data_IF_611050307614
#
_entry.id   IF_611050307614
#
_cell.length_a   1.000
_cell.length_b   1.000
_cell.length_c   1.000
_cell.angle_alpha   90.00
_cell.angle_beta   90.00
_cell.angle_gamma   90.00
#
_symmetry.space_group_name_H-M   'P 1'
#
loop_
_entity.id
_entity.type
_entity.pdbx_description
1 polymer ?
#
# COMPACT_ATOMS: atom_id res chain seq x y z
N UNK A 1 -65.26 -29.61 -15.36
CA UNK A 1 -64.03 -30.13 -15.43
C UNK A 1 -63.13 -29.93 -16.82
N UNK A 2 -63.49 -29.47 -17.38
CA UNK A 2 -62.62 -29.10 -18.54
C UNK A 2 -61.99 -27.55 -18.76
N UNK A 3 -62.89 -26.70 -17.79
CA UNK A 3 -62.31 -25.46 -17.70
C UNK A 3 -61.27 -25.38 -16.41
N UNK A 4 -60.94 -26.05 -15.59
CA UNK A 4 -60.14 -26.57 -14.53
C UNK A 4 -58.73 -26.94 -14.80
N UNK A 5 -58.78 -27.88 -16.10
CA UNK A 5 -57.47 -28.43 -17.24
C UNK A 5 -57.30 -27.76 -17.42
N UNK A 6 -57.94 -26.80 -18.38
CA UNK A 6 -57.47 -25.60 -19.63
C UNK A 6 -56.35 -24.52 -18.69
N UNK A 7 -57.15 -24.19 -16.99
CA UNK A 7 -56.58 -23.31 -16.10
C UNK A 7 -55.14 -23.63 -15.87
N UNK A 8 -55.01 -24.96 -15.49
CA UNK A 8 -53.37 -25.35 -15.23
C UNK A 8 -52.83 -25.61 -16.22
N UNK A 9 -53.30 -25.47 -17.88
CA UNK A 9 -52.47 -25.46 -18.77
C UNK A 9 -51.63 -24.73 -19.18
N UNK A 10 -52.51 -23.38 -19.12
CA UNK A 10 -52.34 -21.72 -18.93
C UNK A 10 -51.53 -22.10 -17.62
N UNK A 11 -51.61 -21.60 -16.73
CA UNK A 11 -50.90 -21.25 -15.58
C UNK A 11 -49.16 -22.35 -15.88
N UNK A 12 -49.10 -23.59 -16.13
CA UNK A 12 -47.85 -24.44 -16.38
C UNK A 12 -47.15 -24.16 -17.61
N UNK A 13 -48.04 -23.35 -18.44
CA UNK A 13 -47.73 -22.68 -19.87
C UNK A 13 -46.31 -21.05 -19.15
N UNK A 14 -47.56 -20.48 -18.55
CA UNK A 14 -46.87 -19.23 -17.95
C UNK A 14 -45.46 -19.27 -17.06
N UNK A 15 -46.22 -20.69 -16.30
CA UNK A 15 -44.51 -20.79 -15.32
C UNK A 15 -43.33 -20.91 -16.35
N UNK A 16 -43.54 -21.62 -17.70
CA UNK A 16 -42.37 -22.22 -18.26
C UNK A 16 -41.94 -20.56 -19.43
N UNK A 17 -42.47 -20.32 -19.72
CA UNK A 17 -42.15 -19.37 -20.59
C UNK A 17 -41.97 -17.88 -19.78
N UNK A 18 -42.41 -17.84 -19.01
CA UNK A 18 -42.07 -16.32 -17.58
C UNK A 18 -40.64 -16.05 -18.17
N UNK A 19 -39.93 -17.17 -17.41
CA UNK A 19 -38.55 -17.35 -16.83
C UNK A 19 -37.52 -16.84 -18.74
N UNK A 20 -38.03 -18.21 -19.51
CA UNK A 20 -37.35 -17.48 -20.92
C UNK A 20 -37.56 -16.17 -21.27
N UNK A 21 -38.59 -15.29 -21.12
CA UNK A 21 -39.19 -13.92 -21.98
C UNK A 21 -37.86 -12.75 -20.67
N UNK A 22 -38.28 -13.13 -19.27
CA UNK A 22 -37.25 -12.14 -18.55
C UNK A 22 -35.95 -12.34 -18.80
N UNK A 23 -35.49 -13.82 -19.51
CA UNK A 23 -34.40 -13.63 -19.62
C UNK A 23 -33.83 -12.99 -20.73
N UNK A 24 -34.61 -13.22 -21.39
CA UNK A 24 -34.50 -12.31 -22.91
C UNK A 24 -34.78 -11.01 -22.90
N UNK A 25 -35.35 -10.99 -22.17
CA UNK A 25 -35.90 -9.05 -22.11
C UNK A 25 -34.60 -8.41 -20.91
N UNK A 26 -33.85 -9.19 -20.03
CA UNK A 26 -32.82 -9.03 -19.27
C UNK A 26 -31.79 -8.73 -20.07
N UNK A 27 -31.66 -10.06 -21.28
CA UNK A 27 -30.45 -9.98 -22.61
C UNK A 27 -30.10 -8.79 -23.33
N UNK A 28 -31.80 -7.96 -23.74
CA UNK A 28 -31.86 -6.95 -24.28
C UNK A 28 -31.86 -5.47 -23.91
N UNK A 29 -32.08 -5.71 -22.54
CA UNK A 29 -31.63 -4.68 -21.60
C UNK A 29 -30.34 -4.20 -21.05
N UNK A 30 -29.77 -5.08 -21.03
CA UNK A 30 -28.02 -5.46 -20.52
C UNK A 30 -27.07 -5.10 -21.67
N UNK A 31 -27.75 -5.70 -22.73
CA UNK A 31 -26.58 -5.93 -24.06
C UNK A 31 -26.26 -4.47 -24.60
N UNK A 32 -26.71 -3.06 -24.74
CA UNK A 32 -26.57 -1.25 -25.25
C UNK A 32 -25.67 -1.31 -23.68
N UNK A 33 -25.90 -1.20 -22.69
CA UNK A 33 -24.93 -1.05 -21.61
C UNK A 33 -23.67 -1.96 -21.29
N UNK A 34 -23.43 -3.02 -21.81
CA UNK A 34 -22.42 -3.62 -22.25
C UNK A 34 -21.48 -2.78 -23.23
N UNK A 35 -21.67 -2.71 -24.37
CA UNK A 35 -21.47 -1.81 -25.20
C UNK A 35 -20.93 -0.97 -24.83
N UNK A 36 -22.03 0.42 -24.22
CA UNK A 36 -21.57 1.35 -23.89
C UNK A 36 -20.19 1.34 -23.04
N UNK A 37 -20.56 0.66 -21.98
CA UNK A 37 -19.66 0.06 -21.37
C UNK A 37 -18.26 0.02 -21.73
N UNK A 38 -18.00 -0.83 -22.59
CA UNK A 38 -16.88 -1.16 -23.45
C UNK A 38 -16.11 0.10 -23.91
N UNK A 39 -17.02 1.09 -24.61
CA UNK A 39 -16.69 2.24 -25.37
C UNK A 39 -16.24 2.91 -24.71
N UNK A 40 -16.33 3.61 -23.28
CA UNK A 40 -16.37 4.11 -22.27
C UNK A 40 -14.77 3.43 -21.81
N UNK A 41 -14.18 2.38 -21.27
CA UNK A 41 -13.39 1.56 -20.46
C UNK A 41 -12.26 1.98 -22.05
N UNK A 42 -12.59 1.57 -23.35
CA UNK A 42 -11.64 2.17 -24.43
C UNK A 42 -11.07 3.50 -24.71
N UNK A 43 -11.60 4.46 -24.62
CA UNK A 43 -11.68 5.54 -24.53
C UNK A 43 -11.09 6.20 -23.08
N UNK A 44 -11.59 5.56 -21.89
CA UNK A 44 -10.29 5.53 -20.65
C UNK A 44 -9.42 5.19 -20.50
N UNK A 45 -8.90 3.98 -21.53
CA UNK A 45 -7.57 3.46 -21.67
C UNK A 45 -6.60 4.77 -22.44
N UNK A 46 -6.67 4.91 -22.98
CA UNK A 46 -6.05 6.29 -24.32
C UNK A 46 -6.26 7.32 -23.13
N UNK A 47 -7.17 8.11 -22.47
CA UNK A 47 -7.07 8.89 -22.01
C UNK A 47 -6.32 8.82 -20.47
N UNK A 48 -6.11 7.62 -20.06
CA UNK A 48 -5.20 7.49 -18.81
C UNK A 48 -3.60 7.14 -19.20
N UNK A 49 -3.36 6.33 -20.55
CA UNK A 49 -2.51 6.65 -21.30
C UNK A 49 -1.88 7.78 -21.23
N UNK A 50 -2.57 9.14 -21.86
CA UNK A 50 -1.88 9.87 -22.35
C UNK A 50 -1.71 10.80 -20.90
N UNK A 51 -2.41 10.81 -19.73
CA UNK A 51 -2.10 10.96 -18.41
C UNK A 51 -0.55 10.30 -18.50
N UNK A 52 -0.92 9.41 -18.04
CA UNK A 52 0.41 8.45 -17.72
C UNK A 52 2.13 9.04 -18.28
N UNK A 53 1.71 9.32 -19.89
CA UNK A 53 3.03 9.75 -20.45
C UNK A 53 3.19 11.44 -20.27
N UNK A 54 2.30 12.04 -20.06
CA UNK A 54 2.68 13.17 -19.88
C UNK A 54 3.45 13.81 -18.26
N UNK A 55 2.72 12.92 -17.02
CA UNK A 55 3.28 12.93 -15.90
C UNK A 55 4.78 12.24 -15.89
N UNK A 56 5.39 11.23 -17.01
CA UNK A 56 6.25 10.62 -17.19
C UNK A 56 7.28 11.88 -18.10
N UNK A 57 6.93 12.07 -18.36
CA UNK A 57 7.45 13.35 -19.40
C UNK A 57 7.75 14.67 -18.40
N UNK A 58 6.58 15.23 -17.65
CA UNK A 58 6.86 16.15 -16.59
C UNK A 58 8.34 15.79 -15.69
N UNK A 59 7.98 14.40 -14.95
CA UNK A 59 8.73 14.38 -14.45
C UNK A 59 10.06 13.68 -14.75
N UNK A 60 10.62 13.17 -16.06
CA UNK A 60 11.51 12.90 -16.46
C UNK A 60 12.47 14.56 -16.91
N UNK A 61 11.66 15.76 -16.81
CA UNK A 61 11.92 17.19 -17.29
C UNK A 61 12.35 17.72 -16.14
N UNK A 62 11.85 17.40 -15.27
CA UNK A 62 12.01 17.93 -14.03
C UNK A 62 13.08 17.34 -13.21
N UNK A 63 13.86 16.35 -13.84
CA UNK A 63 15.27 15.28 -13.39
C UNK A 63 15.31 14.60 -11.95
N UNK A 64 13.97 14.61 -11.23
CA UNK A 64 13.32 13.85 -10.47
C UNK A 64 14.62 12.72 -9.66
N UNK A 65 15.07 11.55 -11.39
CA UNK A 65 15.73 10.15 -10.90
C UNK A 65 16.73 10.78 -10.53
N UNK A 66 17.69 12.06 -11.50
CA UNK A 66 18.83 12.44 -10.98
C UNK A 66 19.25 13.08 -9.31
N UNK A 67 18.24 13.72 -8.90
CA UNK A 67 17.95 14.31 -7.76
C UNK A 67 17.95 13.54 -7.15
N UNK A 68 17.23 12.09 -7.14
CA UNK A 68 17.30 11.49 -5.88
C UNK A 68 18.30 10.88 -6.14
N UNK A 69 18.71 10.28 -7.10
CA UNK A 69 20.60 9.51 -7.09
C UNK A 69 21.57 9.84 -6.41
N UNK A 70 21.63 11.83 -6.48
CA UNK A 70 22.66 12.76 -5.75
C UNK A 70 22.30 12.12 -4.62
N UNK A 71 21.14 12.37 -3.87
CA UNK A 71 20.88 12.73 -2.75
C UNK A 71 21.89 10.90 -1.84
N UNK A 72 22.44 10.45 -2.38
CA UNK A 72 22.67 8.90 -1.88
C UNK A 72 21.83 8.00 -1.18
N UNK A 73 20.60 8.22 -1.55
CA UNK A 73 19.34 7.39 -1.41
C UNK A 73 19.83 5.95 -2.01
N UNK A 74 20.46 6.26 -2.81
CA UNK A 74 20.80 4.98 -4.11
C UNK A 74 21.04 3.12 -4.24
N UNK A 75 21.28 3.54 -2.93
CA UNK A 75 21.31 2.34 -2.23
C UNK A 75 20.33 1.15 -2.33
N UNK A 76 19.17 1.67 -1.55
CA UNK A 76 17.96 0.69 -1.63
C UNK A 76 17.11 1.07 -2.58
N UNK A 77 16.72 2.13 -3.48
CA UNK A 77 15.93 2.41 -4.71
C UNK A 77 16.75 2.32 -5.97
N UNK A 78 18.34 2.14 -6.37
CA UNK A 78 18.79 2.52 -7.25
C UNK A 78 18.32 1.60 -8.74
N UNK A 79 17.22 0.85 -8.61
CA UNK A 79 16.97 -0.03 -9.68
C UNK A 79 15.29 0.45 -9.90
N UNK A 80 14.94 1.78 -9.29
CA UNK A 80 13.66 1.94 -9.38
C UNK A 80 13.67 3.46 -9.99
N UNK A 81 13.37 3.60 -11.63
CA UNK A 81 13.25 4.69 -12.32
C UNK A 81 11.92 5.50 -11.80
N UNK A 82 12.15 6.30 -10.82
CA UNK A 82 10.81 6.72 -10.41
C UNK A 82 9.93 7.89 -11.42
N UNK A 83 10.45 8.35 -12.34
CA UNK A 83 9.51 8.73 -13.65
C UNK A 83 9.18 7.97 -14.46
N UNK A 84 9.41 6.91 -14.73
CA UNK A 84 8.72 5.37 -15.44
C UNK A 84 7.60 5.25 -14.32
N UNK A 85 7.56 4.74 -12.98
CA UNK A 85 7.15 4.94 -11.77
C UNK A 85 5.71 5.58 -11.53
N UNK A 86 6.31 7.16 -11.81
CA UNK A 86 5.03 8.20 -11.13
C UNK A 86 3.81 7.85 -12.69
N UNK A 87 4.67 7.99 -14.05
CA UNK A 87 3.82 7.74 -14.72
C UNK A 87 3.12 6.61 -15.12
N UNK A 88 3.34 5.67 -14.41
CA UNK A 88 2.55 3.74 -14.50
C UNK A 88 1.57 4.21 -13.64
N UNK A 89 1.59 4.70 -12.44
CA UNK A 89 0.74 5.45 -11.29
C UNK A 89 -0.17 6.12 -12.32
N UNK A 90 0.07 7.22 -12.08
CA UNK A 90 -1.29 7.94 -12.60
C UNK A 90 -1.84 7.53 -13.83
N UNK A 91 -1.57 6.60 -14.22
CA UNK A 91 -2.22 5.90 -15.72
C UNK A 91 -3.23 4.63 -15.39
N UNK A 92 -2.28 3.73 -14.56
CA UNK A 92 -3.52 2.75 -13.60
C UNK A 92 -4.00 3.59 -13.01
N UNK A 93 -3.94 4.70 -12.07
CA UNK A 93 -4.78 5.31 -11.00
C UNK A 93 -6.24 5.94 -12.06
N UNK A 94 -6.06 6.60 -12.80
CA UNK A 94 -6.58 7.42 -13.61
C UNK A 94 -7.55 5.83 -14.65
N UNK A 95 -6.96 5.21 -14.79
CA UNK A 95 -7.77 4.18 -15.57
C UNK A 95 -8.98 3.35 -14.60
N UNK A 96 -8.52 3.00 -13.47
CA UNK A 96 -9.18 1.99 -12.90
C UNK A 96 -10.35 3.34 -11.95
N UNK A 97 -10.30 4.82 -12.11
CA UNK A 97 -11.16 5.62 -12.07
C UNK A 97 -12.56 5.72 -13.01
N UNK A 98 -12.04 5.80 -13.98
CA UNK A 98 -12.97 6.01 -15.18
C UNK A 98 -13.64 4.65 -15.42
N UNK A 99 -13.02 3.37 -15.09
CA UNK A 99 -13.35 1.98 -15.28
C UNK A 99 -14.89 1.68 -14.18
N UNK A 100 -14.53 2.57 -12.53
CA UNK A 100 -15.00 2.28 -11.51
C UNK A 100 -16.48 3.37 -11.97
N UNK A 101 -16.25 4.29 -12.44
CA UNK A 101 -17.20 5.27 -12.95
C UNK A 101 -18.21 4.55 -14.16
N UNK A 102 -17.48 4.26 -14.94
CA UNK A 102 -18.59 3.77 -16.06
C UNK A 102 -19.08 2.18 -15.37
N UNK A 103 -18.81 1.90 -14.68
CA UNK A 103 -19.49 0.30 -13.80
C UNK A 103 -20.46 0.79 -13.16
N UNK A 104 -20.27 1.70 -12.36
CA UNK A 104 -21.13 2.36 -11.88
C UNK A 104 -22.66 3.01 -12.49
N UNK A 105 -22.27 3.68 -14.10
CA UNK A 105 -23.30 4.29 -14.53
C UNK A 105 -24.04 3.43 -15.46
N UNK A 106 -23.40 1.99 -15.74
CA UNK A 106 -24.33 1.29 -16.25
C UNK A 106 -25.25 0.26 -15.80
N UNK A 107 -25.02 0.07 -14.45
CA UNK A 107 -26.34 -0.38 -13.83
C UNK A 107 -25.78 -1.80 -13.96
N UNK A 108 -24.64 -2.68 -14.09
CA UNK A 108 -24.09 -3.95 -14.76
C UNK A 108 -24.38 -4.95 -13.53
N UNK A 109 -25.23 -4.60 -12.58
CA UNK A 109 -25.72 -5.22 -11.42
C UNK A 109 -24.60 -6.13 -10.07
N UNK A 110 -24.39 -6.94 -9.76
CA UNK A 110 -23.29 -7.51 -8.97
C UNK A 110 -21.95 -7.39 -9.64
N UNK A 111 -21.51 -7.04 -10.64
CA UNK A 111 -20.71 -7.34 -11.77
C UNK A 111 -20.35 -5.65 -11.19
N UNK A 112 -20.93 -4.79 -11.22
CA UNK A 112 -20.60 -3.00 -10.99
C UNK A 112 -20.12 -3.33 -9.72
N UNK A 113 -21.02 -3.63 -8.73
CA UNK A 113 -19.87 -3.38 -7.31
C UNK A 113 -18.75 -4.24 -7.52
N UNK A 114 -17.88 -5.46 -8.18
CA UNK A 114 -17.30 -6.15 -8.10
C UNK A 114 -15.98 -5.37 -8.96
N UNK A 115 -16.09 -4.75 -10.28
CA UNK A 115 -15.58 -3.73 -11.20
C UNK A 115 -15.04 -2.57 -10.08
N UNK A 116 -16.17 -1.95 -9.32
CA UNK A 116 -16.19 -0.95 -8.41
C UNK A 116 -15.18 -0.93 -7.24
N UNK A 117 -14.91 -2.26 -6.72
CA UNK A 117 -14.32 -2.82 -5.25
C UNK A 117 -12.72 -3.47 -6.03
N UNK A 118 -12.37 -3.67 -7.02
CA UNK A 118 -11.36 -3.90 -7.89
C UNK A 118 -10.38 -2.59 -7.95
N UNK A 119 -11.54 -1.75 -8.70
CA UNK A 119 -10.60 -0.38 -8.97
C UNK A 119 -10.64 0.67 -7.89
N UNK A 120 -11.03 0.33 -6.44
CA UNK A 120 -10.14 0.79 -5.36
C UNK A 120 -8.91 0.38 -4.66
N UNK A 121 -8.90 -0.86 -4.78
CA UNK A 121 -7.44 -1.56 -4.80
C UNK A 121 -6.25 -0.77 -5.55
N UNK A 122 -6.19 -0.18 -6.53
CA UNK A 122 -5.39 0.34 -7.32
C UNK A 122 -4.87 1.72 -6.61
N UNK A 123 -5.42 2.91 -6.37
CA UNK A 123 -4.82 3.57 -5.37
C UNK A 123 -4.21 2.85 -4.42
N UNK A 124 -5.16 2.04 -3.60
CA UNK A 124 -4.22 1.34 -2.45
C UNK A 124 -2.78 0.69 -2.30
N UNK A 125 -2.72 0.16 -3.83
CA UNK A 125 -1.60 -0.53 -4.30
C UNK A 125 -0.81 0.63 -4.12
N UNK A 126 -0.92 1.71 -4.87
CA UNK A 126 0.02 2.96 -4.95
C UNK A 126 0.29 3.47 -3.34
N UNK A 127 -0.37 3.45 -2.89
CA UNK A 127 -0.03 3.79 -1.60
C UNK A 127 0.84 3.25 -0.79
N UNK A 128 0.70 1.84 -1.14
CA UNK A 128 1.53 0.48 -0.74
C UNK A 128 3.00 1.12 -1.27
N UNK A 129 3.02 1.08 -2.28
CA UNK A 129 4.56 1.16 -3.03
C UNK A 129 5.35 2.11 -2.10
N UNK A 130 4.53 3.27 -2.24
CA UNK A 130 5.24 4.72 -1.82
C UNK A 130 5.24 4.49 -0.39
N UNK A 131 4.76 3.76 0.61
CA UNK A 131 4.80 3.57 1.87
C UNK A 131 6.02 2.89 1.94
N UNK A 132 6.05 1.56 1.08
CA UNK A 132 7.29 0.96 1.02
C UNK A 132 8.68 1.86 0.41
N UNK A 133 8.61 2.55 -0.28
CA UNK A 133 10.58 3.41 -0.72
C UNK A 133 9.86 4.23 0.15
N UNK A 134 9.32 5.31 0.70
CA UNK A 134 9.60 6.16 1.67
C UNK A 134 10.40 5.24 2.86
N UNK A 135 9.28 4.08 3.38
CA UNK A 135 10.08 3.65 4.65
C UNK A 135 11.36 2.68 4.60
N UNK A 136 11.78 2.80 2.89
CA UNK A 136 13.12 1.77 2.67
C UNK A 136 14.31 3.19 3.06
N UNK A 137 13.72 4.07 2.68
CA UNK A 137 14.67 5.69 2.86
C UNK A 137 14.78 5.97 4.03
N UNK A 138 13.81 6.04 5.10
CA UNK A 138 13.78 5.91 6.20
C UNK A 138 14.70 4.93 6.96
N UNK A 139 14.35 3.51 6.77
CA UNK A 139 15.25 2.48 8.09
C UNK A 139 16.92 2.55 7.04
N UNK A 140 17.01 2.93 5.72
CA UNK A 140 18.39 3.43 5.38
C UNK A 140 19.45 4.69 6.30
N UNK A 141 18.67 5.46 6.19
CA UNK A 141 18.57 6.66 7.09
C UNK A 141 19.05 6.75 8.08
N UNK A 142 18.16 5.92 8.87
CA UNK A 142 18.50 5.68 10.06
C UNK A 142 19.54 4.85 11.03
N UNK A 143 19.83 4.04 9.66
CA UNK A 143 21.04 2.69 10.16
C UNK A 143 22.39 3.49 10.09
N UNK A 144 22.27 4.27 8.66
CA UNK A 144 23.57 5.00 8.32
C UNK A 144 23.78 6.15 9.23
N UNK A 145 22.73 6.74 10.19
CA UNK A 145 23.45 7.84 10.84
C UNK A 145 23.53 7.17 12.51
N UNK A 146 23.31 6.11 12.69
CA UNK A 146 24.15 4.99 13.63
C UNK A 146 25.14 4.44 13.32
N UNK A 147 25.45 4.41 12.31
CA UNK A 147 26.84 3.81 11.98
C UNK A 147 27.79 5.22 12.28
N UNK A 148 27.90 6.19 11.97
CA UNK A 148 28.55 7.29 11.82
C UNK A 148 29.28 7.38 13.46
N UNK A 149 28.56 6.82 14.13
CA UNK A 149 29.24 6.72 15.60
C UNK A 149 30.13 5.49 15.66
N UNK A 150 31.39 6.01 15.88
CA UNK A 150 32.24 5.18 16.11
C UNK A 150 32.60 4.08 17.08
N UNK A 151 31.33 3.43 17.63
CA UNK A 151 31.60 2.29 18.99
C UNK A 151 31.36 0.92 18.40
N UNK A 152 31.79 0.51 18.99
CA UNK A 152 32.17 -1.32 19.31
C UNK A 152 30.13 -1.73 19.62
N UNK A 153 29.83 -1.99 18.88
CA UNK A 153 28.29 -2.75 18.89
C UNK A 153 27.76 -2.03 17.69
N UNK A 154 27.82 -1.10 17.58
CA UNK A 154 26.84 0.06 16.87
C UNK A 154 26.22 -0.34 15.05
N UNK A 155 27.24 -1.65 14.82
CA UNK A 155 26.75 -2.19 13.58
C UNK A 155 25.77 -2.76 14.00
N UNK A 156 25.54 -3.84 14.95
CA UNK A 156 24.46 -4.68 15.14
C UNK A 156 23.76 -3.83 15.60
N UNK A 157 23.51 -2.91 16.42
CA UNK A 157 22.28 -1.62 16.66
C UNK A 157 22.02 -1.49 15.60
N UNK A 158 22.70 -0.62 14.44
CA UNK A 158 21.93 0.11 13.11
C UNK A 158 21.61 -1.25 12.18
N UNK A 159 21.65 -2.62 12.42
CA UNK A 159 21.26 -3.24 11.29
C UNK A 159 19.80 -3.79 12.31
N UNK A 160 19.76 -4.20 13.38
CA UNK A 160 18.26 -4.13 14.55
C UNK A 160 17.45 -2.86 13.94
N UNK A 161 17.93 -1.84 13.88
CA UNK A 161 16.92 -0.91 13.81
C UNK A 161 16.28 -0.75 12.30
N UNK A 162 17.28 -0.91 11.55
CA UNK A 162 16.88 -0.92 9.72
C UNK A 162 16.13 -2.15 9.84
N UNK A 163 16.04 -3.25 9.98
CA UNK A 163 15.20 -4.40 9.91
C UNK A 163 13.57 -4.36 10.75
N UNK A 164 13.84 -3.49 11.85
CA UNK A 164 12.54 -3.18 12.78
C UNK A 164 11.74 -2.24 11.79
N UNK A 165 12.59 -1.31 11.17
CA UNK A 165 11.92 -0.25 10.19
C UNK A 165 11.50 -0.93 9.13
N UNK A 166 12.04 -1.68 8.69
CA UNK A 166 11.37 -2.58 6.93
C UNK A 166 10.29 -3.78 7.51
N UNK A 167 9.84 -4.25 8.50
CA UNK A 167 9.16 -4.95 9.00
C UNK A 167 8.10 -4.27 9.20
N UNK A 168 7.78 -2.59 9.65
CA UNK A 168 6.53 -2.41 10.17
C UNK A 168 6.20 -1.57 8.88
N UNK A 169 7.11 -1.25 7.93
CA UNK A 169 7.03 -0.76 7.04
C UNK A 169 6.16 -1.58 5.90
N UNK A 170 6.46 -2.46 5.63
CA UNK A 170 5.84 -4.05 5.27
C UNK A 170 4.73 -4.59 5.92
N UNK A 171 4.34 -4.44 6.97
CA UNK A 171 3.01 -4.73 7.50
C UNK A 171 1.99 -3.31 7.32
N UNK A 172 2.87 -2.50 7.31
CA UNK A 172 2.25 -1.07 6.94
C UNK A 172 1.27 -0.95 5.45
N UNK A 173 2.34 -1.70 4.49
CA UNK A 173 2.22 -1.67 2.95
C UNK A 173 1.31 -2.84 3.07
N UNK A 174 0.98 -3.94 3.56
CA UNK A 174 0.45 -5.12 3.63
C UNK A 174 -1.42 -4.10 3.88
N UNK A 175 -1.41 -3.51 5.03
CA UNK A 175 -2.75 -3.31 5.87
C UNK A 175 -3.12 -2.25 4.90
N UNK A 176 -2.66 -1.62 4.02
CA UNK A 176 -2.45 -0.63 2.59
C UNK A 176 -3.40 -1.24 2.20
N UNK A 177 -3.51 -2.30 1.37
CA UNK A 177 -3.93 -2.67 -0.05
C UNK A 177 -4.96 -3.59 0.65
N UNK A 178 -5.29 -3.79 2.51
CA UNK A 178 -6.62 -4.16 2.63
C UNK A 178 -6.19 -5.61 3.34
N UNK A 179 -4.93 -6.35 3.16
CA UNK A 179 -4.93 -7.58 4.10
C UNK A 179 -4.71 -7.33 5.73
N UNK A 180 -5.56 -8.17 5.93
CA UNK A 180 -5.84 -8.51 7.83
C UNK A 180 -4.57 -9.11 8.29
N UNK A 181 -3.40 -7.76 8.63
CA UNK A 181 -1.99 -8.59 9.36
C UNK A 181 -2.79 -7.77 10.89
N UNK A 182 -3.44 -7.96 11.35
CA UNK A 182 -4.04 -7.38 12.58
C UNK A 182 -3.03 -8.18 14.10
N UNK A 183 -2.97 -9.71 13.53
CA UNK A 183 -2.33 -10.67 14.41
C UNK A 183 -0.99 -10.33 14.09
N UNK A 184 -0.35 -10.27 13.49
CA UNK A 184 0.99 -10.69 12.66
C UNK A 184 1.25 -8.67 13.55
N UNK A 185 0.92 -7.68 13.13
CA UNK A 185 1.22 -6.36 13.57
C UNK A 185 1.19 -6.48 15.26
N UNK A 186 0.22 -6.61 15.89
CA UNK A 186 0.39 -7.05 17.19
C UNK A 186 1.33 -7.76 17.72
N UNK A 187 1.94 -8.64 17.17
CA UNK A 187 3.28 -9.82 17.67
C UNK A 187 4.24 -9.48 17.54
N UNK A 188 3.96 -8.65 16.02
CA UNK A 188 5.65 -7.57 16.22
C UNK A 188 5.83 -6.26 16.77
N UNK A 189 4.37 -6.23 17.04
CA UNK A 189 5.15 -4.90 18.30
C UNK A 189 5.38 -5.06 19.73
N UNK A 190 4.49 -6.41 20.09
CA UNK A 190 5.19 -6.43 21.55
C UNK A 190 6.43 -7.29 21.58
N UNK A 191 7.35 -7.56 20.25
CA UNK A 191 8.63 -8.36 20.13
C UNK A 191 9.35 -6.66 19.94
N UNK A 192 8.73 -5.84 19.46
CA UNK A 192 9.50 -4.37 19.46
C UNK A 192 9.64 -3.81 20.45
N UNK A 193 8.37 -3.55 21.11
CA UNK A 193 8.43 -3.27 22.63
C UNK A 193 9.41 -3.85 23.66
N UNK A 194 9.60 -5.47 23.32
CA UNK A 194 10.55 -6.06 24.38
C UNK A 194 11.99 -5.55 24.28
N UNK A 195 12.51 -5.52 22.44
CA UNK A 195 13.61 -4.93 22.13
C UNK A 195 13.98 -3.53 22.94
N UNK A 196 12.88 -2.68 22.97
CA UNK A 196 12.36 -1.36 23.20
C UNK A 196 13.16 -1.07 24.75
N UNK A 197 12.55 -2.01 25.42
CA UNK A 197 12.82 -2.27 26.55
C UNK A 197 14.21 -2.68 27.17
N UNK A 198 14.43 -3.46 26.75
CA UNK A 198 15.74 -4.17 26.99
C UNK A 198 16.95 -3.29 26.98
N UNK A 199 16.45 -2.56 25.30
CA UNK A 199 17.57 -1.49 25.12
C UNK A 199 17.91 -0.22 25.86
N UNK A 200 16.65 -0.06 26.47
CA UNK A 200 15.90 0.98 27.47
C UNK A 200 16.48 0.71 28.91
N UNK A 201 17.20 -0.26 29.14
CA UNK A 201 17.46 -0.82 30.26
C UNK A 201 19.00 -0.98 30.82
N UNK A 202 19.55 -1.46 29.52
CA UNK A 202 20.97 -1.78 29.24
C UNK A 202 21.38 -0.12 28.78
N UNK A 203 20.64 0.86 28.37
CA UNK A 203 21.12 2.32 28.60
C UNK A 203 21.09 2.69 29.73
N UNK A 204 20.27 2.64 30.51
CA UNK A 204 20.15 3.04 32.07
C UNK A 204 21.37 2.44 32.72
N UNK A 205 21.46 1.20 32.68
CA UNK A 205 22.62 0.29 33.41
C UNK A 205 23.84 0.80 33.31
N UNK A 206 23.92 1.13 31.46
CA UNK A 206 25.45 2.09 31.29
C UNK A 206 25.87 3.50 31.58
N UNK A 207 24.67 4.05 31.66
CA UNK A 207 24.76 5.11 32.66
C UNK A 207 25.26 5.17 33.86
N UNK A 208 24.61 4.68 34.50
CA UNK A 208 24.56 4.49 36.23
C UNK A 208 26.29 4.11 36.30
N UNK A 209 26.74 3.39 35.84
CA UNK A 209 27.88 2.76 35.81
C UNK A 209 29.10 3.99 35.47
N UNK A 210 28.73 4.80 34.13
CA UNK A 210 28.88 5.97 33.84
C UNK A 210 29.54 6.82 34.73
N UNK A 211 28.30 6.81 35.61
CA UNK A 211 27.95 8.17 36.90
C UNK A 211 29.00 7.71 38.10
N UNK A 212 28.84 6.25 38.47
CA UNK A 212 29.55 5.45 40.04
C UNK A 212 30.85 6.16 39.45
N UNK A 213 31.64 5.72 38.49
CA UNK A 213 32.92 5.76 38.24
C UNK A 213 33.15 7.90 38.45
N UNK A 214 32.61 8.46 37.82
CA UNK A 214 32.96 10.09 37.89
C UNK A 214 32.98 10.08 38.92
N UNK A 215 31.41 10.04 39.77
CA UNK A 215 31.18 10.36 41.47
C UNK A 215 32.40 9.97 41.93
N UNK A 216 33.21 8.43 41.79
CA UNK A 216 34.48 8.36 42.71
C UNK A 216 35.50 9.28 42.38
N UNK A 217 35.76 9.75 41.22
CA UNK A 217 36.97 10.25 41.00
C UNK A 217 36.90 12.09 42.09
N UNK A 218 35.80 12.54 41.93
CA UNK A 218 35.03 13.62 42.53
C UNK A 218 35.06 13.08 43.79
N UNK A 219 34.48 12.57 44.25
CA UNK A 219 34.38 11.94 46.21
C UNK A 219 36.37 12.15 46.45
N UNK A 220 37.19 11.13 45.50
CA UNK A 220 39.24 11.46 45.64
C UNK A 220 39.20 13.11 45.65
N UNK A 221 39.10 13.56 44.61
CA UNK A 221 39.78 14.83 44.64
C UNK A 221 39.19 15.87 45.95
N UNK A 222 38.23 15.70 46.21
CA UNK A 222 37.45 16.78 47.34
C UNK A 222 37.76 15.92 48.56
N UNK A 223 38.23 14.64 48.68
CA UNK A 223 39.14 13.90 50.49
C UNK A 223 40.72 14.22 50.38
N UNK A 224 41.62 14.46 48.72
CA UNK A 224 42.97 15.07 49.04
C UNK A 224 42.84 16.46 49.33
N UNK A 225 41.71 17.37 48.95
CA UNK A 225 42.45 18.84 49.57
C UNK A 225 41.53 19.12 50.61
N UNK A 226 41.05 17.96 51.43
CA UNK A 226 41.15 18.39 52.86
C UNK A 226 42.22 17.48 54.12
#
# INVERSE_FOLDING_TARGET
>A
MAGVAAGYLQQTGQALSQPLVSIWQSFLTVTPGIIAFLLVVIFAYILSSLLGALTHAILNAAKVDDHVRNAKVSHSIGFVNLATLGGALIKWYTFALFVAEAASQFSLGVVSAQIASLARLVPQVFTAIIIVLGGLIVADFAADRMLHAKRKGVRLASSVVRWSIIVVVIITALKQIGIDVTLVSSAVLIVLAAVGIGLAVAVAIGFSAAFKEESKDIIKAIKKNW
#
